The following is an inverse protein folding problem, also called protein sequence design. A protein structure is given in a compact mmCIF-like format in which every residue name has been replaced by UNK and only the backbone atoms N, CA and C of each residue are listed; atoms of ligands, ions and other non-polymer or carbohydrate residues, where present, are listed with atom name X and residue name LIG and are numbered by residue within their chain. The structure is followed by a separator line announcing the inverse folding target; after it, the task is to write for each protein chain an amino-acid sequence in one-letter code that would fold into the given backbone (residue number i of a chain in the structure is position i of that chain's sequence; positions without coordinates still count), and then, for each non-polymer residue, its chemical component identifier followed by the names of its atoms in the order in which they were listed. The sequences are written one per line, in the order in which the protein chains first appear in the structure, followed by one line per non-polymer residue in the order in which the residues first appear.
data_IF_975363970307
#
_entry.id   IF_975363970307
#
_cell.length_a   1.000
_cell.length_b   1.000
_cell.length_c   1.000
_cell.angle_alpha   90.00
_cell.angle_beta   90.00
_cell.angle_gamma   90.00
#
_symmetry.space_group_name_H-M   'P 1'
#
loop_
_entity.id
_entity.type
_entity.pdbx_description
1 polymer ?
#
# COMPACT_ATOMS: atom_id res chain seq x y z
N UNK A 1 21.69 -1.56 11.52
CA UNK A 1 20.67 -0.32 10.60
C UNK A 1 20.83 -0.26 9.09
N UNK A 2 19.22 0.05 9.00
CA UNK A 2 18.25 -0.34 7.58
C UNK A 2 18.09 0.94 7.17
N UNK A 3 18.71 1.48 5.83
CA UNK A 3 18.14 2.73 5.34
C UNK A 3 17.23 2.70 3.76
N UNK A 4 16.65 2.73 2.87
CA UNK A 4 16.02 2.71 1.69
C UNK A 4 16.90 3.64 0.77
N UNK A 5 17.09 3.29 -0.20
CA UNK A 5 17.43 3.74 -1.43
C UNK A 5 16.82 4.26 -2.78
N UNK A 6 15.99 3.70 -3.04
CA UNK A 6 15.21 4.23 -4.09
C UNK A 6 14.61 5.39 -3.99
N UNK A 7 14.21 5.90 -5.19
CA UNK A 7 13.59 7.67 -5.65
C UNK A 7 12.51 7.66 -6.23
N UNK A 8 11.58 8.57 -6.33
CA UNK A 8 10.46 8.43 -7.02
C UNK A 8 10.31 9.22 -8.47
N UNK A 9 9.24 8.91 -9.44
CA UNK A 9 9.19 9.34 -10.88
C UNK A 9 8.56 10.39 -11.34
N UNK A 10 9.13 11.69 -10.57
CA UNK A 10 8.83 12.87 -10.20
C UNK A 10 9.90 14.07 -10.46
N UNK A 11 9.63 14.79 -11.47
CA UNK A 11 10.23 16.12 -11.80
C UNK A 11 10.85 17.11 -10.44
N UNK A 12 11.93 17.03 -10.21
CA UNK A 12 12.29 17.64 -9.37
C UNK A 12 12.46 19.49 -9.62
N UNK A 13 11.73 20.07 -8.45
CA UNK A 13 11.06 21.15 -8.75
C UNK A 13 11.40 22.18 -7.54
N UNK A 14 12.41 21.61 -6.67
CA UNK A 14 12.90 22.32 -5.62
C UNK A 14 13.94 23.56 -5.55
N UNK A 15 14.10 23.66 -7.12
CA UNK A 15 15.14 25.22 -7.46
C UNK A 15 16.73 24.80 -6.56
N UNK A 16 17.17 24.33 -5.93
CA UNK A 16 18.81 23.50 -5.47
C UNK A 16 19.16 23.55 -6.32
N UNK A 17 20.51 23.84 -6.17
CA UNK A 17 21.54 23.50 -6.80
C UNK A 17 21.94 22.28 -7.25
N UNK A 18 21.50 21.65 -6.33
CA UNK A 18 21.85 19.88 -6.78
C UNK A 18 20.73 19.14 -7.12
N UNK A 19 19.65 19.81 -7.71
CA UNK A 19 18.25 19.42 -7.59
C UNK A 19 18.28 18.18 -9.00
N UNK A 20 18.12 17.40 -8.81
CA UNK A 20 18.18 16.13 -9.91
C UNK A 20 17.34 16.80 -10.93
N UNK A 21 18.59 15.87 -12.48
CA UNK A 21 18.11 16.32 -13.61
C UNK A 21 17.84 14.96 -14.44
N UNK A 22 18.29 13.62 -13.41
CA UNK A 22 18.33 12.51 -14.10
C UNK A 22 16.59 12.23 -14.37
N UNK A 23 16.59 11.33 -15.81
CA UNK A 23 15.91 10.72 -15.89
C UNK A 23 15.93 9.21 -16.28
N UNK A 24 15.20 7.88 -15.43
CA UNK A 24 15.17 6.79 -15.61
C UNK A 24 14.32 5.83 -16.03
N UNK A 25 14.34 4.88 -16.42
CA UNK A 25 13.47 3.54 -16.58
C UNK A 25 12.78 3.13 -15.54
N UNK A 26 11.80 2.77 -14.57
CA UNK A 26 11.27 2.03 -13.78
C UNK A 26 11.71 0.36 -14.17
N UNK A 27 11.05 -0.86 -13.01
CA UNK A 27 11.15 -1.37 -13.17
C UNK A 27 10.46 -2.12 -14.45
N UNK A 28 9.20 -1.12 -14.80
CA UNK A 28 8.54 -1.92 -15.97
C UNK A 28 8.77 -1.25 -17.64
N UNK A 29 9.82 -0.50 -17.24
CA UNK A 29 10.75 -0.02 -18.28
C UNK A 29 10.20 1.59 -19.00
N UNK A 30 9.01 2.13 -18.08
CA UNK A 30 8.84 3.75 -18.01
C UNK A 30 9.47 4.67 -17.61
N UNK A 31 9.64 5.13 -18.88
CA UNK A 31 11.00 6.80 -18.47
C UNK A 31 10.14 7.71 -17.50
N UNK A 32 10.62 7.99 -16.82
CA UNK A 32 10.16 9.59 -16.04
C UNK A 32 11.08 10.13 -15.43
N UNK A 33 11.17 11.28 -15.18
CA UNK A 33 11.83 11.87 -14.33
C UNK A 33 12.52 11.68 -12.81
N UNK A 34 14.04 11.41 -12.24
CA UNK A 34 13.49 10.99 -11.30
C UNK A 34 13.89 11.97 -9.38
N UNK A 35 13.25 12.18 -8.69
CA UNK A 35 13.51 12.59 -7.14
C UNK A 35 13.37 11.86 -6.09
N UNK A 36 14.20 11.97 -5.25
CA UNK A 36 14.25 11.49 -3.82
C UNK A 36 13.30 12.35 -2.81
N UNK A 37 11.92 12.19 -3.46
CA UNK A 37 10.88 13.16 -2.97
C UNK A 37 10.65 12.79 -0.88
N UNK A 38 10.78 11.44 -1.02
CA UNK A 38 11.15 10.56 0.03
C UNK A 38 12.01 11.07 1.35
N UNK A 39 12.85 11.02 0.23
CA UNK A 39 14.15 11.77 1.41
C UNK A 39 15.06 10.40 1.60
N UNK A 40 15.21 9.73 0.59
CA UNK A 40 16.12 8.02 1.04
C UNK A 40 17.06 8.86 0.46
N UNK A 41 17.53 9.07 0.01
CA UNK A 41 19.15 10.25 -0.50
C UNK A 41 19.71 10.58 1.13
N UNK A 42 18.66 11.21 1.83
CA UNK A 42 19.67 11.86 3.53
C UNK A 42 19.41 10.24 4.34
N UNK A 43 18.79 9.48 3.83
CA UNK A 43 18.78 7.79 4.94
C UNK A 43 20.01 7.34 4.53
N UNK A 44 20.13 7.41 3.48
CA UNK A 44 21.71 7.12 2.88
C UNK A 44 22.73 7.53 3.21
N UNK A 45 23.11 8.75 3.38
CA UNK A 45 23.15 9.46 3.79
C UNK A 45 23.88 9.61 5.52
N UNK A 46 22.98 9.54 5.91
CA UNK A 46 22.83 9.23 7.55
C UNK A 46 23.72 7.86 7.70
N UNK A 47 23.00 6.98 7.15
CA UNK A 47 23.88 5.55 7.28
C UNK A 47 25.15 5.29 6.92
N UNK A 48 25.98 6.05 5.90
CA UNK A 48 26.98 6.14 5.69
C UNK A 48 28.20 6.90 6.79
N UNK A 49 27.16 8.43 7.23
CA UNK A 49 27.94 8.97 8.36
C UNK A 49 28.02 8.33 9.68
N UNK A 50 26.92 7.51 9.90
CA UNK A 50 27.30 6.50 11.26
C UNK A 50 28.47 5.12 10.95
N UNK A 51 27.72 4.64 9.70
CA UNK A 51 28.98 3.72 9.69
C UNK A 51 30.48 4.07 9.65
N UNK A 52 30.59 5.31 9.07
CA UNK A 52 32.34 5.62 9.09
C UNK A 52 32.56 6.22 10.44
N UNK A 53 31.83 6.39 11.09
CA UNK A 53 31.56 7.13 12.60
C UNK A 53 32.29 5.64 13.48
N UNK A 54 31.51 4.80 13.13
CA UNK A 54 31.41 3.24 14.20
C UNK A 54 32.84 2.75 13.88
N UNK A 55 33.34 2.91 12.38
CA UNK A 55 34.46 2.11 11.70
C UNK A 55 35.87 2.92 12.44
N UNK A 56 35.48 4.36 12.34
CA UNK A 56 36.59 5.33 13.20
C UNK A 56 37.02 4.47 14.73
N UNK A 57 35.79 4.45 15.65
CA UNK A 57 35.48 4.26 17.17
C UNK A 57 35.71 2.68 17.43
N UNK A 58 36.52 1.74 16.70
CA UNK A 58 35.89 0.33 17.15
C UNK A 58 37.12 0.07 18.48
N UNK A 59 37.57 0.56 18.60
CA UNK A 59 37.89 0.71 20.25
C UNK A 59 37.13 0.69 21.32
N UNK A 60 35.95 1.53 20.57
CA UNK A 60 35.63 2.19 22.12
C UNK A 60 33.70 1.37 22.07
N UNK A 61 33.91 0.51 21.25
CA UNK A 61 32.77 -0.48 21.12
C UNK A 61 32.86 -2.00 20.28
N UNK A 62 31.94 -3.15 20.97
CA UNK A 62 31.85 -4.84 20.81
C UNK A 62 30.55 -4.93 20.28
N UNK A 63 30.82 -5.68 18.99
CA UNK A 63 29.80 -6.72 18.54
C UNK A 63 29.80 -6.58 17.27
N UNK A 64 28.70 -6.46 16.27
CA UNK A 64 29.13 -7.00 14.76
C UNK A 64 27.97 -5.75 14.30
N UNK A 65 28.37 -4.78 13.63
CA UNK A 65 27.57 -3.56 12.88
C UNK A 65 26.70 -4.23 11.33
N UNK A 66 25.64 -4.42 10.81
CA UNK A 66 25.08 -4.57 9.81
C UNK A 66 24.31 -3.66 9.14
N UNK A 67 24.78 -3.27 7.86
CA UNK A 67 24.55 -1.78 7.07
C UNK A 67 23.38 -2.31 6.26
N UNK A 68 22.63 -2.14 6.00
CA UNK A 68 21.30 -2.70 4.90
C UNK A 68 20.95 -1.33 3.73
N UNK A 69 21.42 -1.27 3.04
CA UNK A 69 20.85 -0.72 1.55
C UNK A 69 19.91 -0.99 1.47
N UNK A 70 18.49 -0.60 1.08
CA UNK A 70 17.23 -1.50 0.77
C UNK A 70 16.75 -0.99 -0.47
N UNK A 71 16.86 -1.30 -1.42
CA UNK A 71 16.27 -0.31 -2.63
C UNK A 71 14.61 -1.12 -2.82
N UNK A 72 13.76 -0.19 -3.43
CA UNK A 72 12.58 -0.63 -3.84
C UNK A 72 11.41 -0.69 -2.70
N UNK A 73 11.64 0.65 -1.94
CA UNK A 73 10.86 0.64 -0.55
C UNK A 73 9.38 1.16 -1.11
N UNK A 74 9.70 2.03 -1.95
CA UNK A 74 8.46 2.73 -2.47
C UNK A 74 7.34 1.90 -3.71
N UNK A 75 7.52 0.94 -3.79
CA UNK A 75 6.61 -0.38 -4.19
C UNK A 75 6.48 -1.38 -3.34
N UNK A 76 6.82 -0.86 -1.77
CA UNK A 76 6.91 -2.27 -1.14
C UNK A 76 7.49 -3.38 -0.92
N UNK A 77 8.41 -3.96 -2.39
CA UNK A 77 8.74 -5.09 -2.53
C UNK A 77 10.24 -5.12 -2.01
N UNK A 78 10.86 -4.20 -1.53
CA UNK A 78 12.42 -4.38 -0.89
C UNK A 78 12.93 -5.54 0.06
N UNK A 79 12.06 -5.08 0.88
CA UNK A 79 12.55 -5.50 2.21
C UNK A 79 12.04 -7.61 1.76
N UNK A 80 11.32 -7.70 1.20
CA UNK A 80 10.95 -9.19 0.85
C UNK A 80 11.70 -9.67 0.01
N UNK A 81 12.06 -8.92 -0.76
CA UNK A 81 12.70 -9.47 -2.21
C UNK A 81 14.09 -9.44 -1.53
N UNK A 82 15.35 -8.57 -0.67
CA UNK A 82 16.27 -9.06 0.07
C UNK A 82 16.40 -10.19 0.90
N UNK A 83 14.93 -10.63 1.19
CA UNK A 83 14.98 -11.78 2.43
C UNK A 83 14.95 -12.70 1.39
N UNK A 84 13.83 -12.87 0.27
CA UNK A 84 13.84 -13.92 -0.43
C UNK A 84 15.65 -14.36 -1.18
N UNK A 85 16.09 -13.53 -1.19
CA UNK A 85 17.90 -13.16 -2.12
C UNK A 85 18.72 -13.73 -0.96
N UNK A 86 18.07 -14.29 0.17
CA UNK A 86 18.34 -14.46 1.26
C UNK A 86 19.78 -13.64 2.56
N UNK A 87 19.24 -12.57 2.55
CA UNK A 87 20.01 -11.35 3.38
C UNK A 87 20.32 -11.84 4.69
N UNK A 88 20.04 -12.43 5.25
CA UNK A 88 20.04 -13.87 6.63
C UNK A 88 20.86 -14.75 6.58
N UNK A 89 20.75 -14.93 5.42
CA UNK A 89 22.05 -16.11 5.45
C UNK A 89 22.90 -16.09 4.58
N UNK A 90 23.14 -15.15 4.09
CA UNK A 90 24.22 -14.11 3.32
C UNK A 90 25.20 -13.52 4.15
N UNK A 91 24.25 -13.01 5.37
CA UNK A 91 24.91 -12.05 5.97
C UNK A 91 24.82 -12.16 7.54
N UNK A 92 25.57 -11.59 8.85
CA UNK A 92 25.21 -11.89 10.11
C UNK A 92 23.30 -11.37 10.44
N UNK A 93 22.54 -11.97 11.00
CA UNK A 93 21.42 -12.06 11.88
C UNK A 93 21.61 -10.57 12.54
N UNK A 94 20.97 -9.58 12.63
CA UNK A 94 21.61 -8.56 13.54
C UNK A 94 20.50 -9.37 14.87
N UNK A 95 20.52 -8.87 15.99
CA UNK A 95 19.75 -8.88 17.56
C UNK A 95 18.21 -7.61 17.13
N UNK A 96 18.95 -6.70 16.38
CA UNK A 96 18.28 -6.06 16.57
C UNK A 96 18.55 -4.91 15.50
N UNK A 97 16.87 -4.35 14.53
CA UNK A 97 17.39 -3.73 13.35
C UNK A 97 16.45 -2.39 13.81
N UNK A 98 17.25 -1.24 13.68
CA UNK A 98 17.07 0.25 13.64
C UNK A 98 17.03 0.89 12.50
N UNK A 99 15.38 1.44 12.22
CA UNK A 99 15.42 2.40 10.98
C UNK A 99 15.15 3.54 11.06
N UNK A 100 15.26 4.84 10.90
CA UNK A 100 14.54 5.93 10.76
C UNK A 100 14.62 6.76 9.24
N UNK A 101 12.88 7.10 9.81
CA UNK A 101 12.73 8.41 8.44
C UNK A 101 12.97 9.93 8.52
N UNK A 102 13.17 10.64 7.54
CA UNK A 102 13.27 12.08 7.96
C UNK A 102 11.57 12.24 7.69
N UNK A 103 10.87 13.30 8.70
CA UNK A 103 9.59 13.71 8.75
C UNK A 103 9.58 15.00 8.37
N UNK A 104 8.57 15.43 7.70
CA UNK A 104 8.23 16.95 7.13
C UNK A 104 7.13 17.11 8.34
N UNK A 105 6.81 16.53 9.09
CA UNK A 105 5.71 16.57 9.83
C UNK A 105 6.25 16.86 11.36
N UNK A 106 7.19 16.53 11.80
CA UNK A 106 7.77 16.90 12.84
C UNK A 106 8.80 18.05 13.33
N UNK A 107 8.71 18.56 14.60
CA UNK A 107 9.95 20.15 14.78
C UNK A 107 11.27 19.49 14.40
N UNK A 108 12.04 19.86 13.72
CA UNK A 108 13.34 19.54 13.40
C UNK A 108 14.17 20.04 14.77
N UNK A 109 15.30 18.94 14.77
CA UNK A 109 16.23 18.73 16.05
C UNK A 109 15.54 17.43 16.53
N UNK A 110 14.36 17.04 16.41
CA UNK A 110 13.24 15.82 17.11
C UNK A 110 13.59 14.45 17.07
N UNK A 111 13.66 13.27 17.49
CA UNK A 111 13.36 12.23 17.48
C UNK A 111 11.91 12.26 17.75
N UNK A 112 10.92 11.39 16.66
CA UNK A 112 9.65 10.78 17.65
C UNK A 112 9.79 9.41 17.35
N UNK A 113 9.45 8.67 18.22
CA UNK A 113 9.08 7.16 18.10
C UNK A 113 8.47 6.76 18.97
N UNK A 114 6.79 5.64 18.81
CA UNK A 114 6.25 4.67 19.53
C UNK A 114 6.73 3.87 19.86
N UNK A 115 6.65 2.69 21.10
CA UNK A 115 6.30 1.22 20.78
C UNK A 115 5.82 0.66 20.11
N UNK A 116 5.64 0.44 19.69
CA UNK A 116 4.82 -1.36 19.01
C UNK A 116 4.90 -0.74 17.86
N UNK A 117 3.37 -0.34 16.96
CA UNK A 117 2.89 -0.05 15.68
C UNK A 117 3.54 1.87 15.18
N UNK A 118 4.35 1.74 14.45
CA UNK A 118 4.65 3.23 13.85
C UNK A 118 3.92 3.36 12.72
N UNK A 119 3.04 2.44 11.76
CA UNK A 119 2.87 2.80 10.69
C UNK A 119 2.03 1.86 10.12
N UNK A 120 0.99 2.28 10.03
CA UNK A 120 0.01 1.28 9.24
C UNK A 120 0.16 0.25 8.15
N UNK A 121 -0.26 -0.86 7.81
CA UNK A 121 -0.49 -1.54 7.10
C UNK A 121 -1.18 -0.90 5.46
N UNK A 122 -0.87 -1.52 4.00
CA UNK A 122 -1.62 -1.09 3.21
C UNK A 122 -1.78 -2.48 2.07
N UNK A 123 -3.31 -2.04 2.39
CA UNK A 123 -3.39 -3.21 1.11
C UNK A 123 -4.32 -2.93 0.22
N UNK A 124 -4.21 -2.68 -1.13
CA UNK A 124 -5.10 -3.23 -2.51
C UNK A 124 -6.06 -3.79 -2.88
N UNK A 125 -7.36 -3.27 -3.09
CA UNK A 125 -8.54 -4.26 -3.32
C UNK A 125 -9.14 -4.10 -4.44
N UNK A 126 -9.05 -4.97 -5.38
CA UNK A 126 -9.93 -4.57 -6.70
C UNK A 126 -11.34 -5.60 -6.32
N UNK A 127 -12.69 -4.55 -6.51
CA UNK A 127 -13.95 -5.35 -6.71
C UNK A 127 -14.58 -5.78 -8.11
N UNK A 128 -14.26 -6.57 -8.87
CA UNK A 128 -15.35 -6.29 -10.10
C UNK A 128 -16.83 -6.68 -9.85
N UNK A 129 -17.69 -6.00 -9.93
CA UNK A 129 -18.98 -6.46 -9.73
C UNK A 129 -19.53 -6.69 -11.06
N UNK A 130 -19.79 -8.11 -11.16
CA UNK A 130 -20.53 -8.55 -12.39
C UNK A 130 -22.19 -7.99 -12.49
N UNK A 131 -22.75 -7.92 -13.78
CA UNK A 131 -24.26 -8.06 -13.80
C UNK A 131 -24.36 -8.27 -14.97
N UNK A 132 -26.12 -7.93 -15.78
CA UNK A 132 -26.53 -8.39 -16.94
C UNK A 132 -26.73 -6.89 -17.51
N UNK A 133 -26.10 -7.04 -18.24
CA UNK A 133 -26.86 -5.51 -19.20
C UNK A 133 -28.07 -5.56 -19.80
N UNK A 134 -28.54 -4.67 -19.96
CA UNK A 134 -30.46 -4.34 -20.29
C UNK A 134 -30.18 -2.98 -20.83
N UNK A 135 -31.27 -2.54 -21.43
CA UNK A 135 -31.57 -1.29 -21.93
C UNK A 135 -32.24 -0.90 -20.80
N UNK A 136 -31.83 0.71 -20.74
CA UNK A 136 -32.00 1.47 -19.51
C UNK A 136 -33.81 1.34 -19.14
N UNK A 137 -34.76 1.14 -19.89
CA UNK A 137 -35.81 1.40 -19.73
C UNK A 137 -36.44 0.07 -19.54
N UNK A 138 -35.56 -1.07 -19.24
CA UNK A 138 -36.09 -2.65 -19.14
C UNK A 138 -35.29 -3.49 -18.28
N UNK A 139 -35.05 -2.94 -16.50
CA UNK A 139 -34.26 -2.98 -16.15
C UNK A 139 -34.25 -4.17 -15.37
N UNK A 140 -35.91 -4.48 -15.40
CA UNK A 140 -35.95 -6.11 -15.10
C UNK A 140 -35.72 -7.54 -16.04
N UNK A 141 -34.70 -6.77 -16.83
CA UNK A 141 -34.00 -7.92 -17.72
C UNK A 141 -33.01 -8.07 -17.53
N UNK A 142 -32.34 -7.53 -16.61
CA UNK A 142 -30.96 -6.70 -16.49
C UNK A 142 -30.51 -7.32 -15.01
N UNK A 143 -29.29 -7.52 -14.39
CA UNK A 143 -28.65 -7.43 -13.24
C UNK A 143 -27.88 -6.11 -13.05
N UNK A 144 -28.19 -5.07 -12.38
CA UNK A 144 -27.09 -3.69 -12.17
C UNK A 144 -26.28 -3.53 -11.85
N UNK A 145 -24.83 -3.64 -12.26
CA UNK A 145 -23.97 -3.42 -11.77
C UNK A 145 -23.49 -2.19 -10.72
N UNK A 146 -24.33 -1.16 -11.16
CA UNK A 146 -23.52 0.11 -10.91
C UNK A 146 -24.57 -0.01 -9.12
N UNK A 147 -25.68 -0.42 -9.39
CA UNK A 147 -27.03 -0.38 -8.02
C UNK A 147 -25.92 -1.31 -7.29
N UNK A 148 -25.40 -2.55 -7.32
CA UNK A 148 -25.23 -3.33 -6.20
C UNK A 148 -23.68 -3.06 -6.02
N UNK A 149 -22.80 -2.24 -7.12
CA UNK A 149 -21.63 -1.76 -6.37
C UNK A 149 -21.58 -0.19 -5.37
N UNK A 150 -22.98 0.43 -5.73
CA UNK A 150 -23.20 1.23 -4.58
C UNK A 150 -23.74 0.52 -3.50
N UNK A 151 -24.65 -0.48 -3.33
CA UNK A 151 -25.25 -0.87 -2.26
C UNK A 151 -23.90 -1.69 -1.60
N UNK A 152 -22.78 -2.01 -2.07
CA UNK A 152 -21.57 -2.16 -1.98
C UNK A 152 -21.00 -1.65 -1.12
N UNK A 153 -20.98 -0.68 -1.79
CA UNK A 153 -20.11 0.79 -0.67
C UNK A 153 -20.43 1.37 0.19
N UNK A 154 -22.00 1.32 -0.02
CA UNK A 154 -22.72 1.61 1.32
C UNK A 154 -23.03 0.73 2.58
N UNK A 155 -22.53 -0.58 2.03
CA UNK A 155 -22.09 -1.95 3.38
C UNK A 155 -20.88 -1.88 4.00
N UNK A 156 -19.59 -1.41 3.05
CA UNK A 156 -18.57 -1.60 3.18
C UNK A 156 -18.65 -0.46 4.78
N UNK A 157 -19.24 0.60 4.92
CA UNK A 157 -18.82 1.27 6.15
C UNK A 157 -19.25 0.91 6.83
N UNK A 158 -20.03 -0.07 7.43
CA UNK A 158 -20.36 -1.14 8.73
C UNK A 158 -18.94 -1.60 8.96
N UNK A 159 -17.78 -2.11 8.01
CA UNK A 159 -16.63 -3.03 8.21
C UNK A 159 -16.09 -2.24 9.56
N UNK A 160 -15.94 -0.99 9.15
CA UNK A 160 -15.12 0.34 10.72
C UNK A 160 -15.92 0.25 11.45
N UNK A 161 -17.74 1.02 11.00
CA UNK A 161 -18.28 1.68 11.94
C UNK A 161 -18.84 0.75 12.91
N UNK A 162 -19.44 -0.71 12.64
CA UNK A 162 -19.66 -1.46 13.15
C UNK A 162 -19.26 -2.97 13.87
N UNK A 163 -18.24 -3.36 12.78
CA UNK A 163 -17.37 -4.63 13.42
C UNK A 163 -16.14 -4.32 13.83
N UNK A 164 -15.07 -3.31 13.47
CA UNK A 164 -14.01 -3.27 14.09
C UNK A 164 -14.37 -2.82 15.64
N UNK A 165 -13.26 -3.17 16.74
CA UNK A 165 -13.08 -2.37 17.55
C UNK A 165 -13.07 -0.87 18.20
N UNK A 166 -13.93 -0.39 18.36
CA UNK A 166 -13.59 1.52 18.68
C UNK A 166 -12.27 1.60 19.06
N UNK A 167 -11.31 0.90 19.92
CA UNK A 167 -10.05 0.61 20.05
C UNK A 167 -9.00 0.73 19.27
N UNK A 168 -9.30 -0.40 18.55
CA UNK A 168 -8.22 -0.41 17.14
C UNK A 168 -8.68 0.05 15.80
N UNK A 169 -7.41 0.55 15.06
CA UNK A 169 -7.61 1.24 13.72
C UNK A 169 -7.78 0.45 12.45
N UNK A 170 -8.50 1.13 11.82
CA UNK A 170 -8.89 0.31 10.12
C UNK A 170 -9.47 1.23 9.41
N UNK A 171 -9.00 1.36 8.21
CA UNK A 171 -9.91 2.10 7.34
C UNK A 171 -9.65 1.38 5.37
N UNK A 172 -11.16 1.59 5.38
CA UNK A 172 -11.61 1.23 4.04
C UNK A 172 -12.15 2.34 3.05
N UNK A 173 -11.07 2.63 1.99
CA UNK A 173 -11.57 3.86 1.48
C UNK A 173 -11.48 3.09 -0.38
N UNK A 174 -12.98 3.51 -0.54
CA UNK A 174 -13.30 3.48 -2.07
C UNK A 174 -12.54 4.52 -2.81
N UNK A 175 -11.39 4.42 -3.55
CA UNK A 175 -10.88 5.70 -4.02
C UNK A 175 -11.43 5.41 -5.39
N UNK A 176 -11.77 4.38 -5.87
CA UNK A 176 -12.48 4.43 -7.60
C UNK A 176 -13.85 3.94 -7.37
N UNK A 177 -15.03 4.31 -8.43
CA UNK A 177 -15.75 3.64 -8.71
C UNK A 177 -15.84 4.00 -10.36
N UNK A 178 -16.39 2.88 -11.24
CA UNK A 178 -16.08 2.75 -12.44
C UNK A 178 -17.49 2.04 -13.17
N UNK A 179 -18.21 2.58 -14.11
CA UNK A 179 -18.91 1.76 -14.42
C UNK A 179 -19.59 2.30 -15.27
N UNK A 180 -20.20 1.58 -16.44
CA UNK A 180 -21.03 2.28 -17.82
C UNK A 180 -20.25 2.92 -18.89
N UNK A 181 -21.49 3.61 -19.98
CA UNK A 181 -20.72 4.10 -21.05
C UNK A 181 -21.65 5.37 -21.64
N UNK A 182 -22.83 4.43 -21.68
CA UNK A 182 -23.75 5.18 -22.22
C UNK A 182 -24.63 5.09 -21.12
N UNK A 183 -25.80 6.33 -20.90
CA UNK A 183 -26.93 7.12 -19.98
C UNK A 183 -28.00 6.42 -19.93
N UNK A 184 -28.64 5.29 -21.24
CA UNK A 184 -29.60 4.47 -21.35
C UNK A 184 -29.56 2.93 -21.86
N UNK A 185 -27.78 2.81 -20.69
CA UNK A 185 -27.70 1.27 -21.28
C UNK A 185 -27.34 0.91 -19.36
N UNK A 186 -27.40 -0.07 -19.39
CA UNK A 186 -26.80 -1.06 -18.21
C UNK A 186 -25.76 -1.96 -18.14
N UNK A 187 -24.99 -1.90 -17.89
CA UNK A 187 -23.43 -2.18 -18.19
C UNK A 187 -23.45 -3.90 -17.62
N UNK A 188 -22.41 -4.47 -18.12
CA UNK A 188 -22.34 -5.85 -17.96
C UNK A 188 -21.45 -5.52 -16.84
N UNK A 189 -20.97 -5.10 -16.10
CA UNK A 189 -19.84 -4.56 -14.87
C UNK A 189 -19.78 -3.10 -14.48
N UNK A 190 -19.30 -3.17 -13.10
CA UNK A 190 -18.36 -2.20 -12.33
C UNK A 190 -17.29 -2.24 -11.81
N UNK A 191 -16.35 -1.69 -11.87
CA UNK A 191 -15.40 -1.74 -10.67
C UNK A 191 -15.49 -0.65 -9.80
N UNK A 192 -14.95 -1.70 -8.68
CA UNK A 192 -14.24 -0.46 -7.39
C UNK A 192 -12.90 -0.96 -7.30
N UNK A 193 -11.93 -0.15 -6.63
CA UNK A 193 -11.09 0.30 -6.46
C UNK A 193 -10.98 0.37 -5.01
N UNK A 194 -10.05 -0.17 -4.14
CA UNK A 194 -10.51 0.09 -2.62
C UNK A 194 -9.22 -0.15 -1.70
N UNK A 195 -8.58 0.80 -1.23
CA UNK A 195 -7.84 0.84 0.00
C UNK A 195 -7.92 0.23 1.51
N UNK A 196 -7.71 -0.74 1.95
CA UNK A 196 -7.58 -0.86 3.26
C UNK A 196 -6.23 -0.61 3.82
N UNK A 197 -6.59 0.20 5.23
CA UNK A 197 -5.55 0.50 6.12
C UNK A 197 -5.82 -0.42 7.48
N UNK A 198 -4.98 -0.89 8.34
CA UNK A 198 -5.00 -1.42 9.57
C UNK A 198 -3.38 -1.71 10.09
N UNK A 199 -3.61 -2.05 11.58
CA UNK A 199 -2.30 -2.30 12.15
C UNK A 199 -2.11 -3.62 12.74
N UNK A 200 -2.98 -4.21 13.07
CA UNK A 200 -3.00 -5.26 13.73
C UNK A 200 -3.39 -6.64 12.67
N UNK A 201 -2.85 -7.46 12.43
CA UNK A 201 -3.03 -8.78 11.58
C UNK A 201 -4.51 -9.35 11.86
N UNK A 202 -5.18 -9.20 13.26
CA UNK A 202 -6.48 -9.23 13.58
C UNK A 202 -7.57 -8.60 12.28
N UNK A 203 -7.21 -7.20 12.32
CA UNK A 203 -8.63 -6.26 12.20
C UNK A 203 -7.92 -6.09 10.88
N UNK A 204 -6.87 -6.66 10.28
CA UNK A 204 -6.29 -6.52 8.53
C UNK A 204 -6.80 -7.71 8.22
N UNK A 205 -7.16 -8.99 8.32
CA UNK A 205 -8.06 -10.38 7.74
C UNK A 205 -9.53 -9.94 8.37
N UNK A 206 -9.80 -9.27 9.26
CA UNK A 206 -11.37 -9.22 9.87
C UNK A 206 -11.95 -8.23 8.28
N UNK A 207 -11.64 -7.08 8.22
CA UNK A 207 -11.22 -6.18 6.72
C UNK A 207 -11.45 -6.72 5.18
N UNK A 208 -10.18 -7.59 5.19
CA UNK A 208 -10.06 -8.43 3.92
C UNK A 208 -11.59 -9.14 3.85
N UNK A 209 -11.58 -9.83 5.05
CA UNK A 209 -12.85 -11.48 4.50
C UNK A 209 -14.01 -10.65 4.49
N UNK A 210 -14.24 -9.10 5.21
CA UNK A 210 -15.19 -8.79 5.25
C UNK A 210 -15.77 -7.86 3.76
N UNK A 211 -14.69 -7.56 3.56
CA UNK A 211 -14.77 -7.20 1.50
C UNK A 211 -15.59 -7.96 1.11
N UNK A 212 -14.58 -9.40 1.08
CA UNK A 212 -15.35 -10.75 0.38
C UNK A 212 -17.04 -11.09 0.78
N UNK A 213 -17.23 -10.86 1.86
CA UNK A 213 -18.39 -10.99 2.11
C UNK A 213 -19.61 -10.51 2.08
N UNK A 214 -19.36 -9.04 2.23
CA UNK A 214 -20.08 -7.99 1.81
C UNK A 214 -20.17 -8.18 0.39
N UNK A 215 -19.54 -7.90 -0.32
CA UNK A 215 -19.51 -7.71 -1.76
C UNK A 215 -20.40 -9.58 -2.51
N UNK A 216 -19.66 -10.12 -1.71
CA UNK A 216 -20.84 -11.49 -2.13
C UNK A 216 -22.52 -11.30 -1.73
N UNK A 217 -22.31 -10.92 -0.17
CA UNK A 217 -24.00 -10.99 -0.19
C UNK A 217 -24.76 -9.75 -0.57
N UNK A 218 -24.22 -8.71 -1.40
CA UNK A 218 -24.89 -7.55 -2.15
C UNK A 218 -25.87 -8.10 -3.23
N UNK A 219 -24.43 -8.56 -4.19
CA UNK A 219 -25.05 -9.54 -5.38
C UNK A 219 -25.96 -10.38 -5.33
N UNK A 220 -25.73 -11.23 -4.20
CA UNK A 220 -26.71 -12.15 -4.03
C UNK A 220 -27.82 -11.99 -3.66
N UNK A 221 -28.10 -10.88 -2.82
CA UNK A 221 -29.47 -9.92 -2.75
C UNK A 221 -30.11 -9.35 -3.42
N UNK A 222 -29.48 -8.60 -4.49
CA UNK A 222 -29.89 -7.99 -5.83
C UNK A 222 -30.41 -9.73 -6.96
N UNK A 223 -29.90 -10.69 -6.55
CA UNK A 223 -30.30 -12.07 -7.04
C UNK A 223 -29.20 -12.37 -8.16
N UNK A 224 -28.36 -11.53 -8.67
CA UNK A 224 -27.10 -12.27 -9.37
C UNK A 224 -27.03 -13.59 -9.41
N UNK A 225 -26.68 -14.66 -10.40
CA UNK A 225 -26.72 -15.84 -10.44
C UNK A 225 -25.41 -16.29 -9.50
N UNK A 226 -25.07 -16.94 -9.70
CA UNK A 226 -23.37 -17.90 -8.70
C UNK A 226 -22.26 -17.62 -9.61
N UNK A 227 -22.42 -17.94 -10.73
CA UNK A 227 -21.34 -17.88 -11.95
C UNK A 227 -21.16 -16.22 -12.28
N UNK A 228 -21.98 -15.71 -11.55
CA UNK A 228 -21.55 -14.04 -11.89
C UNK A 228 -21.74 -13.11 -10.58
N UNK A 229 -20.97 -14.51 -9.65
CA UNK A 229 -20.67 -13.32 -8.13
C UNK A 229 -19.55 -12.22 -8.49
N UNK A 230 -19.40 -11.53 -7.52
CA UNK A 230 -18.43 -10.26 -8.22
C UNK A 230 -17.11 -10.87 -7.87
N UNK A 231 -15.56 -10.67 -8.93
CA UNK A 231 -14.40 -10.87 -8.19
C UNK A 231 -13.83 -10.01 -7.55
N UNK A 232 -13.58 -10.64 -6.58
CA UNK A 232 -12.50 -9.79 -5.20
C UNK A 232 -10.89 -10.15 -5.40
N UNK A 233 -10.00 -9.24 -6.15
CA UNK A 233 -8.50 -9.54 -6.12
C UNK A 233 -7.82 -8.54 -5.21
N UNK A 234 -7.34 -9.22 -4.39
CA UNK A 234 -6.36 -8.71 -3.32
C UNK A 234 -5.00 -8.36 -4.03
N UNK A 235 -4.08 -7.29 -3.87
CA UNK A 235 -3.02 -7.35 -4.29
C UNK A 235 -1.91 -7.17 -2.93
N UNK A 236 -1.72 -8.43 -2.57
CA UNK A 236 -1.21 -7.94 -1.23
C UNK A 236 0.73 -7.77 -1.63
N UNK A 237 0.94 -6.33 -2.24
CA UNK A 237 1.87 -5.91 -1.56
C UNK A 237 2.53 -5.96 -0.20
N UNK A 238 2.88 -7.08 0.42
CA UNK A 238 2.69 -7.22 2.05
C UNK A 238 4.39 -6.45 1.41
N UNK A 239 3.97 -5.27 2.39
CA UNK A 239 5.44 -4.10 2.91
C UNK A 239 5.71 -5.21 4.33
N UNK A 240 6.72 -6.04 4.76
CA UNK A 240 6.66 -6.30 5.33
C UNK A 240 7.45 -5.74 6.79
#
# INVERSE_FOLDING_TARGET
LRADMDALPLEEKTGLPYASKVVSSDYKGQRAPVMHACAHDSHMAMLIGVARRLAAMKDQWNGTLVLIGQPAEEIGLGALAMLSDGLYTKFPKPDFVLAAHTSGWDPAGSVAYTPEYALANVDSVDITVRGVGAHGSAPHMGKDPIVIGAAIVGALQTLISRETNPLESGVVTVGSFQGGYKHNIIPDEATLKITVRSYEEGVRKNLLDGIKRIARAQALSAGVPENLMPIVKIESDMTP
#
